data_IF_512373945065
#
_entry.id   IF_512373945065
#
_cell.length_a   1.000
_cell.length_b   1.000
_cell.length_c   1.000
_cell.angle_alpha   90.00
_cell.angle_beta   90.00
_cell.angle_gamma   90.00
#
_symmetry.space_group_name_H-M   'P 1'
#
loop_
_entity.id
_entity.type
_entity.pdbx_description
1 polymer ?
#
# COMPACT_ATOMS: atom_id res chain seq x y z
N UNK A 1 -9.15 17.09 8.17
CA UNK A 1 -7.42 16.51 8.59
C UNK A 1 -8.14 14.64 8.70
N UNK A 2 -9.17 14.10 9.91
CA UNK A 2 -9.59 13.15 10.45
C UNK A 2 -9.72 12.56 8.71
N UNK A 3 -10.53 13.08 7.45
CA UNK A 3 -10.80 12.54 6.31
C UNK A 3 -9.47 12.26 5.37
N UNK A 4 -9.07 13.30 5.20
CA UNK A 4 -7.47 12.67 4.60
C UNK A 4 -7.19 11.52 5.61
N UNK A 5 -6.71 11.44 6.78
CA UNK A 5 -6.10 10.22 6.95
C UNK A 5 -6.89 8.96 7.13
N UNK A 6 -8.16 8.84 7.19
CA UNK A 6 -9.28 7.97 6.90
C UNK A 6 -8.80 7.66 5.44
N UNK A 7 -8.54 8.03 4.54
CA UNK A 7 -8.26 7.85 3.22
C UNK A 7 -6.87 6.89 2.73
N UNK A 8 -6.35 7.76 3.61
CA UNK A 8 -4.57 7.65 3.91
C UNK A 8 -4.89 6.18 4.38
N UNK A 9 -4.95 6.05 5.23
CA UNK A 9 -5.15 4.41 6.23
C UNK A 9 -5.99 3.59 5.01
N UNK A 10 -6.87 3.75 4.31
CA UNK A 10 -7.38 2.76 3.64
C UNK A 10 -6.95 2.53 2.43
N UNK A 11 -6.40 3.74 1.58
CA UNK A 11 -4.72 3.41 0.43
C UNK A 11 -4.14 2.52 1.00
N UNK A 12 -4.06 2.94 2.07
CA UNK A 12 -2.31 1.93 2.77
C UNK A 12 -2.82 0.89 2.94
N UNK A 13 -3.68 -0.17 3.73
CA UNK A 13 -4.31 -0.90 3.89
C UNK A 13 -4.33 -1.73 2.53
N UNK A 14 -5.09 -1.27 1.17
CA UNK A 14 -4.93 -1.72 0.13
C UNK A 14 -3.32 -1.69 -0.24
N UNK A 15 -2.56 -1.10 -0.65
CA UNK A 15 -1.32 -0.76 -0.32
C UNK A 15 -0.22 -2.35 -0.07
N UNK A 16 -0.50 -2.56 1.38
CA UNK A 16 -0.16 -3.39 2.10
C UNK A 16 -0.55 -4.59 1.73
N UNK A 17 -2.08 -4.76 1.23
CA UNK A 17 -2.18 -6.75 0.59
C UNK A 17 -1.92 -6.73 -0.46
N UNK A 18 -1.30 -5.36 -1.27
CA UNK A 18 -0.88 -5.69 -2.50
C UNK A 18 0.85 -5.88 -2.94
N UNK A 19 1.33 -5.19 -1.74
CA UNK A 19 2.87 -5.29 -1.29
C UNK A 19 3.15 -6.56 -1.07
N UNK A 20 1.91 -7.56 0.18
CA UNK A 20 1.88 -8.59 0.71
C UNK A 20 2.12 -9.52 -0.36
N UNK A 21 0.75 -10.00 -1.37
CA UNK A 21 0.99 -10.81 -2.06
C UNK A 21 2.29 -10.96 -3.59
N UNK A 22 2.92 -9.14 -3.66
CA UNK A 22 3.95 -9.24 -4.51
C UNK A 22 5.13 -9.53 -3.64
N UNK A 23 5.47 -9.52 -2.90
CA UNK A 23 6.56 -9.84 -2.26
C UNK A 23 6.31 -11.39 -2.09
N UNK A 24 5.20 -12.16 -1.38
CA UNK A 24 4.80 -13.87 -1.72
C UNK A 24 5.54 -13.75 -3.30
N UNK A 25 4.91 -13.36 -4.45
CA UNK A 25 4.61 -14.09 -6.04
C UNK A 25 6.53 -13.98 -6.03
N UNK A 26 7.59 -12.74 -5.52
CA UNK A 26 8.56 -12.20 -6.28
C UNK A 26 9.46 -13.36 -5.87
N UNK A 27 9.68 -13.96 -4.27
CA UNK A 27 9.89 -14.72 -3.26
C UNK A 27 9.65 -16.24 -4.06
N UNK A 28 8.15 -16.22 -4.20
CA UNK A 28 8.00 -17.71 -4.81
C UNK A 28 8.97 -17.91 -5.90
N UNK A 29 8.96 -17.00 -7.10
CA UNK A 29 9.22 -17.39 -8.26
C UNK A 29 10.94 -17.14 -8.52
N UNK A 30 11.42 -16.38 -7.59
CA UNK A 30 12.91 -15.97 -7.99
C UNK A 30 14.08 -16.39 -6.96
N UNK A 31 13.45 -16.63 -5.61
CA UNK A 31 14.37 -17.83 -4.27
C UNK A 31 14.76 -18.84 -4.92
N UNK A 32 15.68 -19.19 -4.82
CA UNK A 32 16.88 -19.99 -4.74
C UNK A 32 16.26 -21.40 -3.75
N UNK A 33 15.91 -20.43 -2.47
CA UNK A 33 15.90 -21.29 -1.62
C UNK A 33 14.84 -22.87 -1.64
N UNK A 34 15.31 -24.07 -1.46
CA UNK A 34 14.49 -25.00 -1.40
C UNK A 34 13.89 -25.85 -0.19
N UNK A 35 14.39 -25.55 0.91
CA UNK A 35 14.07 -25.64 2.47
C UNK A 35 12.98 -25.36 2.63
N UNK A 36 12.63 -23.63 2.49
CA UNK A 36 11.83 -22.80 3.30
C UNK A 36 11.22 -21.82 2.51
N UNK A 37 11.00 -22.08 1.71
CA UNK A 37 10.15 -20.97 0.69
C UNK A 37 9.48 -20.19 0.61
N UNK A 38 8.32 -21.02 1.33
CA UNK A 38 7.03 -20.75 1.74
C UNK A 38 7.22 -19.64 2.95
N UNK A 39 7.96 -20.10 3.74
CA UNK A 39 8.12 -19.15 4.63
C UNK A 39 8.41 -17.78 4.79
N UNK A 40 9.88 -18.28 3.94
CA UNK A 40 10.49 -16.75 3.18
C UNK A 40 9.95 -15.86 2.72
N UNK A 41 8.77 -16.61 1.59
CA UNK A 41 7.73 -15.38 0.60
C UNK A 41 6.77 -15.25 1.88
N UNK A 42 6.18 -15.42 2.93
CA UNK A 42 5.17 -15.32 3.33
C UNK A 42 6.08 -13.68 4.60
N UNK A 43 7.42 -14.15 4.63
CA UNK A 43 8.09 -13.48 6.16
C UNK A 43 8.28 -11.79 5.24
N UNK A 44 8.74 -12.46 4.05
CA UNK A 44 9.31 -10.82 2.92
C UNK A 44 8.16 -10.08 2.66
N UNK A 45 6.88 -10.94 2.27
CA UNK A 45 5.98 -10.11 1.80
C UNK A 45 4.71 -9.59 3.10
N UNK A 46 4.77 -10.01 4.22
CA UNK A 46 4.08 -9.55 5.63
C UNK A 46 5.06 -8.66 6.30
N UNK A 47 6.54 -8.28 6.09
CA UNK A 47 7.46 -7.45 6.89
C UNK A 47 8.22 -6.90 6.09
N UNK A 48 8.04 -6.91 4.73
CA UNK A 48 8.93 -5.93 3.89
C UNK A 48 8.23 -4.99 2.84
N UNK A 49 7.59 -5.98 2.41
CA UNK A 49 7.11 -5.77 0.80
C UNK A 49 5.89 -4.72 1.18
N UNK A 50 5.05 -5.10 2.25
CA UNK A 50 3.57 -4.99 2.43
C UNK A 50 3.74 -3.82 3.02
N UNK A 51 4.78 -3.85 4.51
CA UNK A 51 4.38 -2.35 4.60
C UNK A 51 5.01 -0.91 3.85
N UNK A 52 6.24 -1.65 2.92
CA UNK A 52 6.52 -0.50 1.85
C UNK A 52 6.03 -0.26 1.06
N UNK A 53 4.48 -0.87 0.54
CA UNK A 53 3.25 -0.44 -0.40
C UNK A 53 2.76 0.20 0.33
N UNK A 54 2.46 0.07 2.07
CA UNK A 54 1.57 0.59 2.76
C UNK A 54 1.72 2.00 2.91
N UNK A 55 3.15 2.39 3.06
CA UNK A 55 3.54 3.88 3.37
C UNK A 55 3.43 4.27 1.82
N UNK A 56 3.51 3.96 0.99
CA UNK A 56 3.44 4.37 -0.59
C UNK A 56 1.80 4.73 -1.01
N UNK A 57 1.10 3.69 -0.49
CA UNK A 57 -0.15 4.35 -0.77
C UNK A 57 -0.80 4.83 0.34
N UNK A 58 -0.60 5.06 1.51
CA UNK A 58 -0.93 5.73 2.43
C UNK A 58 -0.60 7.16 2.64
N UNK A 59 0.82 7.39 1.92
CA UNK A 59 0.80 8.84 1.43
C UNK A 59 0.59 9.00 -0.15
N UNK A 60 0.23 8.74 -0.80
CA UNK A 60 -0.73 8.88 -2.22
C UNK A 60 -2.07 9.49 -2.01
N UNK A 61 -2.58 8.60 -0.68
CA UNK A 61 -3.76 8.51 -0.59
C UNK A 61 -4.50 9.73 0.46
N UNK A 62 -2.88 10.83 1.36
CA UNK A 62 -2.78 11.27 1.73
C UNK A 62 -2.96 13.23 0.94
N UNK A 63 -2.21 12.69 -0.50
CA UNK A 63 -1.81 13.30 -1.50
C UNK A 63 -2.93 13.86 -2.19
N UNK A 64 -3.76 12.79 -2.65
CA UNK A 64 -4.90 12.83 -3.46
C UNK A 64 -6.22 13.59 -2.63
N UNK A 65 -6.09 12.94 -1.87
CA UNK A 65 -7.20 13.55 -0.42
C UNK A 65 -6.76 15.22 -0.51
N UNK A 66 -5.81 16.00 -0.51
CA UNK A 66 -5.64 17.33 -0.66
C UNK A 66 -6.22 18.32 -1.90
N UNK A 67 -5.74 17.72 -3.01
CA UNK A 67 -6.35 18.02 -3.91
C UNK A 67 -7.64 18.70 -4.12
N UNK A 68 -8.61 17.72 -3.41
CA UNK A 68 -10.19 17.69 -4.15
C UNK A 68 -10.26 18.85 -3.26
N UNK A 69 -9.88 19.50 -2.65
CA UNK A 69 -10.57 20.83 -1.99
C UNK A 69 -10.37 22.46 -2.49
N UNK A 70 -9.50 21.98 -3.34
CA UNK A 70 -9.39 23.16 -4.37
C UNK A 70 -10.11 23.87 -5.66
N UNK A 71 -11.03 22.53 -6.03
CA UNK A 71 -11.78 22.69 -6.79
C UNK A 71 -13.61 22.80 -6.62
N UNK A 72 -13.78 22.80 -5.58
CA UNK A 72 -15.38 22.63 -5.11
C UNK A 72 -15.78 23.86 -3.88
N UNK A 73 -14.76 24.55 -4.77
CA UNK A 73 -15.78 26.35 -3.91
C UNK A 73 -15.65 27.53 -5.07
N UNK A 74 -16.15 26.89 -6.30
CA UNK A 74 -16.73 27.81 -7.32
C UNK A 74 -18.34 27.66 -6.93
N UNK A 75 -19.23 28.19 -7.01
CA UNK A 75 -20.37 28.54 -6.71
C UNK A 75 -20.63 28.55 -8.54
N UNK A 76 -21.53 27.63 -9.06
CA UNK A 76 -22.53 27.67 -10.18
C UNK A 76 -23.15 28.22 -10.25
N UNK A 77 -23.45 28.81 -11.31
CA UNK A 77 -24.42 30.40 -11.49
C UNK A 77 -25.63 29.80 -11.70
#
# INVERSE_FOLDING_TARGET
MLKRIMVGCLVGLIGYLLGLGAGIWLVSTLSTNTHDRSVEAAMTGAFVVGPLFALIGFGLGIAYSGHKREGDSEPRP
#
